data_IF_640225907652
#
_entry.id   IF_640225907652
#
_cell.length_a   1.000
_cell.length_b   1.000
_cell.length_c   1.000
_cell.angle_alpha   90.00
_cell.angle_beta   90.00
_cell.angle_gamma   90.00
#
_symmetry.space_group_name_H-M   'P 1'
#
loop_
_entity.id
_entity.type
_entity.pdbx_description
1 polymer ?
#
# COMPACT_ATOMS: atom_id res chain seq x y z
N UNK A 1 12.36 3.89 -1.44
CA UNK A 1 11.34 3.08 -1.64
C UNK A 1 10.52 3.81 -2.93
N UNK A 2 9.86 3.00 -4.14
CA UNK A 2 9.01 4.04 -5.23
C UNK A 2 7.44 3.11 -4.57
N UNK A 3 6.25 3.88 -4.58
CA UNK A 3 5.44 3.53 -4.92
C UNK A 3 4.50 3.52 -6.29
N UNK A 4 4.22 2.47 -6.48
CA UNK A 4 3.78 2.79 -8.17
C UNK A 4 2.43 1.82 -7.79
N UNK A 5 1.28 2.23 -8.98
CA UNK A 5 0.48 2.38 -9.23
C UNK A 5 -0.36 1.81 -10.45
N UNK A 6 -1.02 0.44 -10.37
CA UNK A 6 -1.56 -0.30 -11.63
C UNK A 6 -2.74 0.88 -11.77
N UNK A 7 -3.17 1.38 -13.44
CA UNK A 7 -4.08 2.42 -13.86
C UNK A 7 -5.58 2.24 -12.68
N UNK A 8 -6.02 0.92 -13.10
CA UNK A 8 -7.30 0.84 -12.30
C UNK A 8 -7.06 0.81 -10.78
N UNK A 9 -6.42 1.10 -10.09
CA UNK A 9 -6.20 1.25 -8.16
C UNK A 9 -5.82 2.75 -8.56
N UNK A 10 -5.07 3.26 -9.59
CA UNK A 10 -4.89 4.88 -9.41
C UNK A 10 -6.26 5.78 -9.90
N UNK A 11 -7.40 5.19 -10.64
CA UNK A 11 -8.63 5.82 -10.37
C UNK A 11 -9.61 5.32 -9.36
N UNK A 12 -9.50 4.56 -8.93
CA UNK A 12 -10.19 3.62 -7.78
C UNK A 12 -9.46 4.55 -6.59
N UNK A 13 -8.22 5.01 -6.13
CA UNK A 13 -7.86 5.68 -5.38
C UNK A 13 -8.43 7.42 -5.28
N UNK A 14 -8.08 7.54 -6.70
CA UNK A 14 -8.78 9.20 -7.01
C UNK A 14 -9.90 9.40 -6.44
N UNK A 15 -11.22 8.32 -7.06
CA UNK A 15 -12.64 8.42 -6.78
C UNK A 15 -12.94 8.31 -5.78
N UNK A 16 -11.96 7.82 -4.94
CA UNK A 16 -11.87 7.89 -3.31
C UNK A 16 -11.16 8.94 -2.10
N UNK A 17 -10.95 10.03 -2.80
CA UNK A 17 -10.06 10.72 -1.88
C UNK A 17 -8.93 10.89 -2.20
N UNK A 18 -8.09 10.58 -2.99
CA UNK A 18 -6.57 10.17 -3.66
C UNK A 18 -5.61 10.30 -2.41
N UNK A 19 -6.14 9.74 -1.41
CA UNK A 19 -4.98 9.10 -0.37
C UNK A 19 -4.98 7.82 0.28
N UNK A 20 -3.63 7.04 0.62
CA UNK A 20 -3.83 5.87 0.84
C UNK A 20 -3.15 5.65 2.04
N UNK A 21 -3.45 4.89 3.06
CA UNK A 21 -2.40 4.73 4.01
C UNK A 21 -2.13 2.99 4.06
N UNK A 22 -0.71 2.56 4.67
CA UNK A 22 0.13 1.46 4.04
C UNK A 22 0.62 1.17 5.61
N UNK A 23 0.02 0.23 6.03
CA UNK A 23 0.38 -0.56 7.74
C UNK A 23 0.78 -2.19 7.10
N UNK A 24 1.69 -2.30 8.31
CA UNK A 24 1.97 -4.14 8.60
C UNK A 24 0.66 -4.87 8.35
N UNK A 25 0.95 -5.64 8.26
CA UNK A 25 -0.41 -6.34 8.31
C UNK A 25 0.47 -8.27 7.90
N UNK A 26 0.25 -9.18 8.35
CA UNK A 26 0.18 -10.56 8.12
C UNK A 26 1.56 -11.10 7.94
N UNK A 27 2.73 -11.64 8.05
CA UNK A 27 3.79 -12.45 7.93
C UNK A 27 2.94 -13.76 7.18
N UNK A 28 2.85 -13.89 5.64
CA UNK A 28 2.16 -15.10 5.05
C UNK A 28 3.48 -15.54 5.02
N UNK A 29 3.59 -17.11 5.73
CA UNK A 29 4.24 -18.12 5.73
C UNK A 29 4.62 -18.49 3.75
N UNK A 30 5.65 -17.89 3.06
CA UNK A 30 6.04 -19.11 1.57
C UNK A 30 7.12 -19.73 2.29
N UNK A 31 7.11 -20.93 1.13
CA UNK A 31 8.22 -22.19 0.69
C UNK A 31 9.97 -21.44 1.35
N UNK A 32 9.76 -20.27 0.67
CA UNK A 32 10.99 -19.04 0.95
C UNK A 32 11.17 -18.73 2.20
N UNK A 33 10.48 -18.38 3.05
CA UNK A 33 10.28 -17.66 4.60
C UNK A 33 8.94 -16.55 4.03
N UNK A 34 8.60 -16.25 5.96
CA UNK A 34 8.05 -15.38 5.92
C UNK A 34 7.85 -13.60 4.95
N UNK A 35 6.56 -13.75 4.09
CA UNK A 35 6.46 -12.52 3.18
C UNK A 35 5.55 -11.68 4.00
N UNK A 36 5.82 -10.24 4.72
CA UNK A 36 5.37 -9.79 5.13
C UNK A 36 4.07 -9.11 4.10
N UNK A 37 3.16 -8.91 3.96
CA UNK A 37 2.19 -8.30 2.66
C UNK A 37 1.63 -6.83 3.80
N UNK A 38 2.21 -5.84 3.00
CA UNK A 38 1.49 -4.65 3.37
C UNK A 38 -0.38 -4.69 3.24
N UNK A 39 -0.75 -4.29 4.07
CA UNK A 39 -2.02 -4.06 4.38
C UNK A 39 -1.87 -2.49 3.69
N UNK A 40 -3.44 -1.70 2.69
CA UNK A 40 -3.65 -0.58 1.96
C UNK A 40 -5.13 -0.53 2.27
N UNK A 41 -5.33 0.63 3.10
CA UNK A 41 -6.64 1.00 2.83
C UNK A 41 -6.74 2.85 2.53
N UNK A 42 -7.78 3.16 1.99
CA UNK A 42 -8.41 4.21 1.27
C UNK A 42 -8.03 5.30 2.73
N UNK A 43 -8.21 6.48 2.61
CA UNK A 43 -8.12 7.88 3.36
C UNK A 43 -6.66 8.39 4.09
N UNK A 44 -6.57 9.09 4.79
CA UNK A 44 -5.45 9.87 5.12
C UNK A 44 -5.06 8.78 6.33
N UNK A 45 -4.14 8.94 6.78
CA UNK A 45 -3.36 8.58 8.11
C UNK A 45 -3.05 9.98 9.15
N UNK A 46 -3.50 10.01 10.26
CA UNK A 46 -2.63 10.59 10.93
C UNK A 46 -1.80 9.81 11.70
N UNK A 47 -0.83 10.61 12.67
CA UNK A 47 -0.02 9.80 14.04
C UNK A 47 1.39 10.17 13.60
N UNK A 48 2.14 10.11 14.66
CA UNK A 48 4.11 10.78 14.54
C UNK A 48 3.99 9.39 13.81
N UNK A 49 3.47 8.12 13.92
CA UNK A 49 3.81 6.56 13.50
C UNK A 49 3.73 6.48 11.77
N UNK A 50 3.39 7.47 11.32
CA UNK A 50 3.34 7.39 9.20
C UNK A 50 4.87 8.70 9.09
N UNK A 51 4.76 8.01 7.41
CA UNK A 51 5.02 9.04 6.67
C UNK A 51 5.03 9.22 5.78
N UNK A 52 4.50 10.39 5.59
CA UNK A 52 3.54 11.35 4.53
C UNK A 52 4.15 11.53 2.98
N UNK A 53 4.36 10.99 2.19
CA UNK A 53 4.48 10.95 0.86
C UNK A 53 3.93 11.40 -0.44
N UNK A 54 4.20 11.65 -1.72
CA UNK A 54 3.17 12.00 -2.94
C UNK A 54 3.83 10.97 -3.70
N UNK A 55 2.93 10.26 -4.69
CA UNK A 55 3.52 9.41 -5.45
C UNK A 55 2.41 9.11 -6.53
N UNK A 56 2.59 10.27 -7.78
CA UNK A 56 1.71 10.66 -9.03
C UNK A 56 0.64 10.78 -8.48
N UNK A 57 0.52 11.83 -7.65
CA UNK A 57 -0.50 12.59 -7.74
C UNK A 57 -1.53 11.99 -6.11
N UNK A 58 -1.15 10.86 -5.79
CA UNK A 58 -1.65 10.30 -4.36
C UNK A 58 -0.86 10.20 -3.54
N UNK A 59 -1.37 10.94 -2.71
CA UNK A 59 -1.02 10.85 -0.96
C UNK A 59 -0.97 10.02 -0.43
N UNK A 60 0.18 9.11 -0.29
CA UNK A 60 0.69 7.90 0.70
C UNK A 60 0.75 8.15 1.96
N UNK A 61 0.62 7.63 2.98
CA UNK A 61 0.54 7.52 4.33
C UNK A 61 1.47 6.01 4.28
N UNK A 62 2.84 5.86 4.72
CA UNK A 62 3.31 4.52 5.05
C UNK A 62 3.88 4.84 6.71
N UNK A 63 3.90 3.28 7.50
CA UNK A 63 4.01 3.14 8.28
C UNK A 63 5.48 3.38 8.79
N UNK A 64 6.05 3.85 9.97
CA UNK A 64 7.25 4.02 10.01
C UNK A 64 8.32 2.36 9.65
N UNK A 65 7.40 1.26 10.71
CA UNK A 65 7.74 -0.12 10.90
C UNK A 65 7.62 -0.66 9.14
N UNK A 66 7.60 0.06 8.35
CA UNK A 66 7.28 -1.04 6.96
C UNK A 66 8.95 -0.51 6.39
N UNK A 67 9.68 0.74 6.90
CA UNK A 67 10.33 1.70 6.49
C UNK A 67 11.56 0.94 6.43
N UNK A 68 11.88 -0.62 7.64
CA UNK A 68 12.56 -1.17 7.76
C UNK A 68 12.82 -2.37 6.62
N UNK A 69 11.96 -2.31 5.56
CA UNK A 69 12.00 -2.92 3.75
C UNK A 69 12.37 -2.09 2.91
N UNK A 70 12.64 -0.96 3.20
CA UNK A 70 12.43 -0.06 2.49
C UNK A 70 13.78 0.01 0.85
N UNK A 71 14.48 -0.56 0.98
CA UNK A 71 14.97 -1.24 -0.12
C UNK A 71 14.37 -1.64 -0.87
N UNK A 72 12.93 -2.52 -1.01
CA UNK A 72 12.07 -3.20 -2.11
C UNK A 72 11.29 -2.44 -2.44
N UNK A 73 10.66 -2.31 -3.85
CA UNK A 73 9.48 -1.20 -4.12
C UNK A 73 7.80 -1.66 -4.10
N UNK A 74 7.05 -1.06 -3.77
CA UNK A 74 5.94 -1.56 -3.71
C UNK A 74 4.83 -1.17 -4.84
N UNK A 75 4.27 -1.91 -5.77
CA UNK A 75 3.01 -2.14 -6.60
C UNK A 75 2.04 -2.35 -5.92
N UNK A 76 1.40 -1.27 -5.88
CA UNK A 76 -0.15 -1.48 -5.66
C UNK A 76 -1.04 -1.70 -6.43
N UNK A 77 -2.14 -2.32 -6.25
CA UNK A 77 -3.24 -3.05 -7.59
C UNK A 77 -4.28 -2.69 -7.00
N UNK A 78 -5.25 -2.90 -7.94
CA UNK A 78 -6.53 -3.10 -7.62
C UNK A 78 -7.27 -4.73 -7.57
N UNK A 79 -7.49 -5.38 -6.87
CA UNK A 79 -8.36 -6.72 -6.90
C UNK A 79 -9.50 -6.38 -6.50
N UNK A 80 -9.91 -7.64 -7.01
CA UNK A 80 -11.90 -7.77 -7.02
C UNK A 80 -11.54 -9.24 -6.16
N UNK A 81 -12.28 -9.22 -5.09
CA UNK A 81 -12.24 -10.35 -4.16
C UNK A 81 -13.79 -10.74 -4.14
N UNK A 82 -14.25 -11.63 -3.92
CA UNK A 82 -16.16 -11.81 -3.67
C UNK A 82 -16.85 -10.43 -4.03
N UNK A 83 -16.66 -10.25 -5.03
CA UNK A 83 -17.58 -8.26 -5.69
C UNK A 83 -17.12 -7.47 -5.01
N UNK A 84 -16.01 -7.42 -4.18
CA UNK A 84 -15.74 -6.49 -3.50
C UNK A 84 -14.11 -5.84 -3.77
N UNK A 85 -14.13 -4.38 -4.48
CA UNK A 85 -12.58 -4.27 -4.89
C UNK A 85 -11.90 -3.80 -3.56
N UNK A 86 -10.40 -3.88 -3.48
CA UNK A 86 -9.82 -4.28 -2.29
C UNK A 86 -8.05 -3.63 -3.37
N UNK A 87 -7.75 -2.97 -2.59
CA UNK A 87 -6.25 -2.10 -3.04
C UNK A 87 -5.31 -3.44 -2.52
N UNK A 88 -4.23 -4.08 -3.14
CA UNK A 88 -3.32 -4.95 -2.58
C UNK A 88 -1.67 -4.37 -3.27
N UNK A 89 -1.01 -4.25 -1.75
CA UNK A 89 0.49 -4.03 -2.57
C UNK A 89 1.10 -5.10 -2.16
N UNK A 90 2.09 -5.38 -3.09
CA UNK A 90 2.90 -6.14 -3.60
C UNK A 90 4.12 -5.85 -3.46
N UNK A 91 5.43 -6.50 -2.85
CA UNK A 91 6.86 -6.09 -3.38
C UNK A 91 7.23 -6.33 -4.58
N UNK A 92 7.83 -5.14 -5.49
CA UNK A 92 8.98 -5.90 -6.57
C UNK A 92 10.35 -5.24 -6.16
#
# INVERSE_FOLDING_TARGET
MEVRFTGSAWHFINDNGGAIQITAAEAKASCCGSILIPYVALGEAGGEEFQRQVCNGITVYIHKGIKAKAKQNLRVRLDVVWKRPRLVAEWT
#
